data_IF_070917292780
#
_entry.id   IF_070917292780
#
_cell.length_a   1.000
_cell.length_b   1.000
_cell.length_c   1.000
_cell.angle_alpha   90.00
_cell.angle_beta   90.00
_cell.angle_gamma   90.00
#
_symmetry.space_group_name_H-M   'P 1'
#
loop_
_entity.id
_entity.type
_entity.pdbx_description
1 polymer ?
#
# COMPACT_ATOMS: atom_id res chain seq x y z
N UNK A 1 1.48 -19.17 -16.80
CA UNK A 1 0.59 -18.31 -15.84
C UNK A 1 -0.38 -17.17 -16.58
N UNK A 2 -1.05 -16.85 -16.58
CA UNK A 2 -1.88 -15.97 -17.34
C UNK A 2 -1.43 -14.57 -16.79
N UNK A 3 -0.97 -13.33 -17.09
CA UNK A 3 -0.66 -12.64 -17.39
C UNK A 3 -1.93 -11.99 -16.90
N UNK A 4 -2.17 -11.23 -15.35
CA UNK A 4 -3.13 -10.00 -15.10
C UNK A 4 -2.74 -8.64 -15.21
N UNK A 5 -3.64 -8.09 -16.30
CA UNK A 5 -3.22 -6.72 -15.63
C UNK A 5 -4.36 -6.15 -15.02
N UNK A 6 -3.70 -4.87 -13.89
CA UNK A 6 -4.70 -4.26 -13.01
C UNK A 6 -4.47 -2.69 -13.22
N UNK A 7 -5.62 -2.70 -13.30
CA UNK A 7 -5.94 -0.88 -13.38
C UNK A 7 -5.83 -0.18 -12.01
N UNK A 8 -5.87 -0.41 -11.00
CA UNK A 8 -5.66 0.48 -9.93
C UNK A 8 -5.44 -0.26 -8.69
N UNK A 9 -4.82 -0.40 -7.88
CA UNK A 9 -4.42 -0.90 -6.70
C UNK A 9 -4.72 0.08 -5.42
N UNK A 10 -5.60 -0.59 -4.72
CA UNK A 10 -6.41 0.27 -3.69
C UNK A 10 -5.09 -0.43 -2.14
N UNK A 11 -4.89 0.13 -1.47
CA UNK A 11 -4.04 0.06 0.29
C UNK A 11 -5.12 0.42 1.10
N UNK A 12 -5.05 -0.19 2.39
CA UNK A 12 -5.92 -0.09 3.68
C UNK A 12 -5.29 -0.80 4.57
N UNK A 13 -5.13 0.33 5.25
CA UNK A 13 -4.94 -0.29 6.63
C UNK A 13 -5.90 -1.01 7.30
N UNK A 14 -5.43 -2.56 8.31
CA UNK A 14 -5.62 -3.63 8.76
C UNK A 14 -6.36 -2.80 10.31
N UNK A 15 -7.63 -3.06 10.73
CA UNK A 15 -8.28 -2.53 12.10
C UNK A 15 -6.88 -3.47 12.82
N UNK A 16 -6.68 -2.35 14.05
CA UNK A 16 -5.75 -2.66 15.04
C UNK A 16 -4.55 -2.49 15.14
N UNK A 17 -4.01 -3.20 13.90
CA UNK A 17 -2.50 -2.41 13.49
C UNK A 17 -2.56 -1.74 12.35
N UNK A 18 -2.04 -0.83 12.54
CA UNK A 18 -1.57 0.17 11.43
C UNK A 18 -0.42 -0.03 11.05
N UNK A 19 0.35 -0.53 10.84
CA UNK A 19 1.47 -1.48 10.27
C UNK A 19 1.51 -2.22 9.41
N UNK A 20 0.01 -2.91 9.61
CA UNK A 20 -0.02 -3.84 8.34
C UNK A 20 -1.47 -3.28 7.39
N UNK A 21 -2.18 -3.57 6.28
CA UNK A 21 -2.67 -3.68 5.55
C UNK A 21 -2.79 -4.28 4.38
N UNK A 22 -4.13 -4.28 4.12
CA UNK A 22 -4.30 -5.17 2.50
C UNK A 22 -4.43 -4.36 0.95
N UNK A 23 -3.51 -4.68 0.12
CA UNK A 23 -3.65 -4.37 -0.89
C UNK A 23 -4.60 -4.85 -1.59
N UNK A 24 -5.20 -4.28 -2.26
CA UNK A 24 -6.42 -5.16 -3.43
C UNK A 24 -5.91 -4.90 -4.94
N UNK A 25 -6.45 -5.63 -5.63
CA UNK A 25 -5.44 -5.49 -6.86
C UNK A 25 -7.05 -6.21 -7.58
N UNK A 26 -7.72 -5.73 -8.15
CA UNK A 26 -9.32 -6.63 -8.67
C UNK A 26 -9.59 -7.67 -7.74
N UNK A 27 -10.05 -8.37 -7.52
CA UNK A 27 -10.21 -9.52 -6.78
C UNK A 27 -9.68 -10.37 -5.33
N UNK A 28 -8.23 -9.69 -6.16
CA UNK A 28 -7.09 -10.31 -5.04
C UNK A 28 -6.96 -9.02 -3.95
N UNK A 29 -7.10 -9.86 -3.09
CA UNK A 29 -6.45 -8.77 -1.56
C UNK A 29 -5.27 -9.86 -0.65
N UNK A 30 -3.74 -8.88 -0.86
CA UNK A 30 -2.59 -9.08 -1.04
C UNK A 30 -2.48 -8.58 0.74
N UNK A 31 -1.66 -9.30 1.84
CA UNK A 31 -1.34 -8.72 2.88
C UNK A 31 -0.16 -8.14 2.75
N UNK A 32 0.25 -6.45 3.42
CA UNK A 32 1.06 -5.72 3.05
C UNK A 32 1.77 -5.11 4.53
N UNK A 33 2.74 -4.90 4.47
CA UNK A 33 3.40 -4.36 5.38
C UNK A 33 3.01 -2.42 4.85
N UNK A 34 2.80 -1.59 6.36
CA UNK A 34 2.92 -0.23 6.08
C UNK A 34 4.02 0.37 7.12
N UNK A 35 4.30 1.33 7.17
CA UNK A 35 5.12 2.11 7.53
C UNK A 35 4.79 2.30 9.36
N UNK A 36 5.59 2.31 10.12
CA UNK A 36 5.67 2.35 11.48
C UNK A 36 4.39 3.13 11.93
N UNK A 37 4.37 4.57 11.16
CA UNK A 37 3.38 5.17 12.02
C UNK A 37 2.11 5.46 10.79
N UNK A 38 2.08 4.23 10.11
CA UNK A 38 0.72 3.63 9.56
C UNK A 38 0.18 4.77 8.15
N UNK A 39 -0.89 4.83 8.02
CA UNK A 39 -1.12 5.70 6.48
C UNK A 39 -1.36 7.00 7.30
N UNK A 40 -0.55 8.14 7.05
CA UNK A 40 -0.02 9.67 6.68
C UNK A 40 -1.07 10.44 5.87
N UNK A 41 -1.58 11.66 5.77
CA UNK A 41 -1.70 12.38 4.63
C UNK A 41 -0.66 13.92 5.17
N UNK A 42 -0.64 14.22 6.04
CA UNK A 42 0.81 14.78 6.35
C UNK A 42 1.96 13.97 6.86
N UNK A 43 2.61 13.61 5.87
CA UNK A 43 3.56 12.48 5.69
C UNK A 43 5.08 13.43 6.16
N UNK A 44 5.82 13.41 6.72
CA UNK A 44 7.29 13.82 6.59
C UNK A 44 8.39 12.89 6.54
N UNK A 45 9.76 13.07 5.97
CA UNK A 45 10.67 12.32 6.57
C UNK A 45 10.75 12.27 7.74
N UNK A 46 11.40 10.63 8.00
CA UNK A 46 12.02 9.86 9.18
C UNK A 46 10.50 9.74 9.97
N UNK A 47 9.20 10.12 9.56
CA UNK A 47 8.11 9.99 10.26
C UNK A 47 7.41 8.51 10.37
N UNK A 48 8.04 7.89 9.72
CA UNK A 48 7.87 6.16 9.62
C UNK A 48 6.31 5.73 9.05
N UNK A 49 5.84 6.90 8.30
CA UNK A 49 4.55 7.09 7.79
C UNK A 49 4.37 6.23 6.50
N UNK A 50 3.49 5.27 6.05
CA UNK A 50 2.60 5.54 4.76
C UNK A 50 1.92 6.55 4.47
N UNK A 51 2.30 7.20 2.96
CA UNK A 51 1.59 8.71 2.35
C UNK A 51 0.42 7.63 1.91
N UNK A 52 -0.81 8.95 2.30
CA UNK A 52 -2.38 8.86 1.99
C UNK A 52 -2.23 9.63 0.68
N UNK A 53 -2.87 8.92 -0.80
CA UNK A 53 -2.91 9.58 -1.63
C UNK A 53 -3.37 8.49 -2.69
N UNK A 54 -3.69 9.00 -4.01
CA UNK A 54 -3.70 8.67 -4.90
C UNK A 54 -2.24 9.06 -6.24
N UNK A 55 -1.56 7.94 -6.33
CA UNK A 55 -0.32 7.66 -7.08
C UNK A 55 0.00 7.20 -8.12
N UNK A 56 0.88 7.55 -9.12
CA UNK A 56 1.16 6.76 -10.26
C UNK A 56 2.39 5.49 -10.12
N UNK A 57 1.88 4.31 -10.75
CA UNK A 57 3.17 3.25 -10.06
C UNK A 57 4.72 4.04 -10.97
N UNK A 58 5.45 4.57 -10.79
CA UNK A 58 6.79 4.63 -11.48
C UNK A 58 7.21 3.30 -11.59
N UNK A 59 8.47 2.68 -10.94
CA UNK A 59 8.93 1.28 -10.35
C UNK A 59 8.21 0.37 -9.68
N UNK A 60 9.16 -1.03 -10.14
CA UNK A 60 8.50 -2.06 -9.02
C UNK A 60 10.21 -2.49 -8.89
N UNK A 61 10.62 -2.19 -7.46
CA UNK A 61 11.71 -3.42 -6.94
C UNK A 61 11.19 -4.25 -6.53
N UNK A 62 11.94 -5.56 -6.68
CA UNK A 62 11.55 -6.70 -6.62
C UNK A 62 13.28 -7.45 -6.46
N UNK A 63 13.28 -8.40 -5.23
CA UNK A 63 14.52 -8.77 -4.97
C UNK A 63 14.02 -10.45 -4.75
#
# INVERSE_FOLDING_TARGET
>A
MRKSTFSHLFVRSKPADPRRGWLLAGPRALPVALGRGGIRANKREGDGGTPRGAFRPLRLWWR
#
